data_IF_860940592253
#
_entry.id   IF_860940592253
#
_cell.length_a   1.000
_cell.length_b   1.000
_cell.length_c   1.000
_cell.angle_alpha   90.00
_cell.angle_beta   90.00
_cell.angle_gamma   90.00
#
_symmetry.space_group_name_H-M   'P 1'
#
loop_
_entity.id
_entity.type
_entity.pdbx_description
1 polymer ?
#
# COMPACT_ATOMS: atom_id res chain seq x y z
N UNK A 1 -17.59 -12.99 45.89
CA UNK A 1 -17.18 -11.83 46.43
C UNK A 1 -16.93 -11.09 45.18
N UNK A 2 -17.73 -10.08 44.75
CA UNK A 2 -17.51 -8.87 43.66
C UNK A 2 -17.10 -7.76 44.39
N UNK A 3 -16.20 -7.25 44.01
CA UNK A 3 -15.43 -5.53 44.32
C UNK A 3 -16.34 -4.94 43.07
N UNK A 4 -17.36 -4.26 43.15
CA UNK A 4 -17.79 -3.12 42.80
C UNK A 4 -16.85 -1.98 43.29
N UNK A 5 -15.85 -1.10 42.16
CA UNK A 5 -16.30 0.31 42.62
C UNK A 5 -17.04 1.38 41.14
N UNK A 6 -17.80 2.17 41.97
CA UNK A 6 -18.65 3.08 40.66
C UNK A 6 -17.88 4.43 40.15
N UNK A 7 -18.47 5.04 39.12
CA UNK A 7 -18.54 6.34 38.97
C UNK A 7 -17.87 7.02 39.21
N UNK A 8 -17.75 7.90 37.87
CA UNK A 8 -17.19 9.25 38.14
C UNK A 8 -16.93 9.93 36.94
N UNK A 9 -18.39 10.27 36.32
CA UNK A 9 -17.70 11.54 34.91
C UNK A 9 -18.94 11.48 33.94
N UNK A 10 -20.19 11.73 34.44
CA UNK A 10 -20.59 12.15 32.68
C UNK A 10 -20.08 13.31 31.96
N UNK A 11 -19.17 12.95 31.00
CA UNK A 11 -18.47 13.79 29.80
C UNK A 11 -19.38 13.56 28.79
N UNK A 12 -20.05 14.81 28.58
CA UNK A 12 -20.59 15.09 27.42
C UNK A 12 -20.61 14.64 26.34
N UNK A 13 -21.24 13.50 25.56
CA UNK A 13 -21.17 12.95 24.37
C UNK A 13 -21.70 14.52 23.16
N UNK A 14 -19.81 15.29 23.20
CA UNK A 14 -20.14 16.26 22.01
C UNK A 14 -20.18 15.48 20.48
N UNK A 15 -20.78 14.95 19.61
CA UNK A 15 -21.01 14.42 18.67
C UNK A 15 -19.99 15.78 18.21
N UNK A 16 -18.62 15.17 17.86
CA UNK A 16 -18.31 16.25 16.62
C UNK A 16 -18.62 15.70 15.55
N UNK A 17 -19.05 16.42 15.20
CA UNK A 17 -19.80 16.37 13.27
C UNK A 17 -18.72 16.76 12.82
N UNK A 18 -18.21 15.54 12.50
CA UNK A 18 -16.98 15.14 11.28
C UNK A 18 -16.98 16.15 10.15
N UNK A 19 -16.26 17.33 10.27
CA UNK A 19 -15.81 18.19 9.69
C UNK A 19 -15.17 17.09 8.77
N UNK A 20 -15.87 16.86 7.28
CA UNK A 20 -15.55 16.53 6.16
C UNK A 20 -14.11 16.83 5.90
N UNK A 21 -13.10 16.73 6.16
CA UNK A 21 -12.18 17.68 5.36
C UNK A 21 -11.45 16.40 4.03
N UNK A 22 -12.09 18.00 2.90
CA UNK A 22 -11.38 17.94 1.87
C UNK A 22 -10.04 18.31 1.47
N UNK A 23 -9.43 17.25 1.48
CA UNK A 23 -7.74 16.96 0.50
C UNK A 23 -8.32 17.56 -0.63
N UNK A 24 -8.53 18.75 -0.67
CA UNK A 24 -8.63 19.42 -2.36
C UNK A 24 -7.07 19.78 -3.17
N UNK A 25 -6.16 20.13 -1.55
CA UNK A 25 -4.55 19.80 -2.27
C UNK A 25 -3.98 18.23 -2.61
N UNK A 26 -3.42 18.10 -3.65
CA UNK A 26 -2.67 17.09 -4.31
C UNK A 26 -1.43 16.66 -2.98
N UNK A 27 -1.71 15.29 -2.51
CA UNK A 27 -0.77 15.11 -1.17
C UNK A 27 0.21 13.88 -1.25
N UNK A 28 1.07 13.66 -0.35
CA UNK A 28 2.45 12.78 -0.52
C UNK A 28 2.06 12.02 -1.76
N UNK A 29 3.73 11.95 -2.50
CA UNK A 29 4.03 11.15 -3.86
C UNK A 29 4.71 9.75 -3.16
N UNK A 30 3.99 8.72 -3.25
CA UNK A 30 5.08 7.48 -3.11
C UNK A 30 5.80 7.05 -4.40
N UNK A 31 7.02 7.16 -4.71
CA UNK A 31 7.87 6.76 -5.76
C UNK A 31 8.74 5.52 -5.81
N UNK A 32 8.09 4.71 -6.92
CA UNK A 32 8.70 3.02 -6.88
C UNK A 32 9.22 2.89 -8.48
N UNK A 33 10.18 2.22 -8.88
CA UNK A 33 11.03 1.66 -10.16
C UNK A 33 9.99 0.03 -10.50
N UNK A 34 9.61 -0.37 -11.39
CA UNK A 34 9.82 -1.43 -11.84
C UNK A 34 10.86 -2.45 -11.55
N UNK A 35 10.68 -3.91 -11.67
CA UNK A 35 11.68 -4.38 -11.77
C UNK A 35 13.27 -4.65 -12.79
N UNK A 36 12.31 -4.04 -13.60
CA UNK A 36 13.27 -3.84 -15.22
C UNK A 36 14.34 -2.82 -15.29
N UNK A 37 13.78 -1.82 -14.08
CA UNK A 37 14.47 -0.71 -13.78
C UNK A 37 14.05 0.17 -15.22
N UNK A 38 13.34 0.01 -16.18
CA UNK A 38 12.66 0.84 -17.14
C UNK A 38 11.44 2.02 -16.87
N UNK A 39 10.81 1.59 -16.03
CA UNK A 39 9.71 2.77 -15.39
C UNK A 39 9.92 3.12 -14.46
N UNK A 40 9.71 4.69 -13.76
CA UNK A 40 9.44 4.76 -12.48
C UNK A 40 7.93 5.24 -12.49
N UNK A 41 7.36 4.80 -11.24
CA UNK A 41 6.12 5.18 -10.98
C UNK A 41 5.84 6.05 -10.03
N UNK A 42 4.78 6.93 -9.66
CA UNK A 42 4.75 7.77 -8.25
C UNK A 42 2.86 8.35 -8.62
N UNK A 43 2.76 7.44 -7.49
CA UNK A 43 1.06 7.55 -7.20
C UNK A 43 0.53 8.99 -6.47
N UNK A 44 -0.18 9.84 -6.85
CA UNK A 44 -0.70 10.78 -6.01
C UNK A 44 -1.81 11.08 -5.44
N UNK A 45 -2.46 11.30 -4.81
CA UNK A 45 -3.69 11.54 -4.26
C UNK A 45 -4.54 12.85 -3.95
N UNK A 46 -5.60 12.84 -4.10
CA UNK A 46 -6.74 14.31 -3.37
C UNK A 46 -7.57 14.37 -4.54
N UNK A 47 -8.88 15.19 -3.91
CA UNK A 47 -10.24 15.02 -4.11
C UNK A 47 -10.91 13.54 -4.18
N UNK A 48 -10.89 12.75 -3.34
CA UNK A 48 -10.76 11.46 -3.60
C UNK A 48 -10.32 10.37 -4.20
N UNK A 49 -9.30 11.21 -4.72
CA UNK A 49 -8.82 10.29 -5.76
C UNK A 49 -8.03 9.75 -6.01
N UNK A 50 -7.24 8.54 -6.66
CA UNK A 50 -5.50 8.69 -6.22
C UNK A 50 -5.58 7.55 -7.62
N UNK A 51 -4.06 8.53 -8.41
CA UNK A 51 -3.72 8.24 -9.75
C UNK A 51 -1.95 8.05 -9.65
N UNK A 52 -1.88 6.85 -10.60
CA UNK A 52 -0.71 6.56 -10.97
C UNK A 52 -0.31 7.39 -11.77
N UNK A 53 1.25 8.00 -11.78
CA UNK A 53 1.77 8.69 -13.22
C UNK A 53 3.20 7.63 -13.28
N UNK A 54 3.37 7.09 -14.13
CA UNK A 54 4.34 6.77 -15.23
C UNK A 54 5.86 7.91 -15.50
N UNK A 55 6.99 7.30 -15.76
CA UNK A 55 8.11 8.08 -16.57
C UNK A 55 8.69 6.68 -17.18
N UNK A 56 8.72 6.76 -17.82
CA UNK A 56 8.91 5.62 -19.23
C UNK A 56 10.33 6.50 -19.60
N UNK A 57 11.72 5.06 -19.62
CA UNK A 57 12.75 5.80 -20.29
C UNK A 57 12.61 5.69 -21.59
N UNK A 58 12.72 6.58 -22.89
CA UNK A 58 13.06 6.37 -24.32
C UNK A 58 14.12 6.81 -24.95
N UNK A 59 14.66 5.93 -25.42
CA UNK A 59 15.97 5.73 -26.22
C UNK A 59 15.84 7.03 -27.48
N UNK A 60 14.79 7.48 -28.08
CA UNK A 60 14.32 8.06 -29.13
C UNK A 60 13.95 9.56 -28.32
N UNK A 61 14.00 10.08 -27.14
CA UNK A 61 13.89 11.16 -26.32
C UNK A 61 15.19 11.38 -26.15
N UNK A 62 15.17 12.58 -25.81
CA UNK A 62 17.23 13.17 -25.59
C UNK A 62 17.14 12.91 -23.87
N UNK A 63 18.20 12.22 -23.67
CA UNK A 63 18.76 12.42 -22.13
C UNK A 63 18.35 13.16 -20.95
N UNK A 64 18.27 14.43 -21.68
CA UNK A 64 18.19 15.44 -20.81
C UNK A 64 16.06 15.59 -20.85
N UNK A 65 15.27 14.55 -21.53
CA UNK A 65 13.97 14.67 -21.04
C UNK A 65 13.77 14.60 -19.24
N UNK A 66 12.74 14.53 -19.19
CA UNK A 66 12.23 14.65 -17.26
C UNK A 66 12.23 13.22 -17.90
N UNK A 67 11.30 12.16 -18.27
CA UNK A 67 11.43 10.91 -18.00
C UNK A 67 12.76 9.72 -17.89
N UNK A 68 13.72 10.36 -19.32
CA UNK A 68 14.88 9.76 -18.76
C UNK A 68 15.53 10.12 -17.84
N UNK A 69 15.80 10.91 -17.42
CA UNK A 69 16.57 11.77 -16.21
C UNK A 69 16.35 10.97 -15.03
N UNK A 70 14.51 10.62 -14.88
CA UNK A 70 14.29 10.13 -13.98
C UNK A 70 15.00 8.29 -13.99
N UNK A 71 14.73 7.72 -14.69
CA UNK A 71 15.28 6.69 -14.70
C UNK A 71 16.03 6.24 -14.16
N UNK A 72 17.10 7.57 -15.21
CA UNK A 72 18.82 7.18 -15.20
C UNK A 72 18.98 7.28 -13.66
N UNK A 73 18.20 8.20 -13.27
CA UNK A 73 18.95 9.16 -12.02
C UNK A 73 18.70 7.66 -10.94
N UNK A 74 17.37 7.10 -10.60
CA UNK A 74 16.74 5.69 -9.67
C UNK A 74 17.91 4.50 -10.09
N UNK A 75 18.43 4.12 -11.45
CA UNK A 75 19.32 2.80 -11.97
C UNK A 75 20.37 3.30 -11.56
N UNK A 76 20.91 4.68 -10.89
CA UNK A 76 21.94 5.05 -10.60
C UNK A 76 23.10 5.08 -12.00
N UNK A 77 22.55 5.43 -13.54
CA UNK A 77 23.51 5.12 -14.52
C UNK A 77 24.47 6.63 -14.32
N UNK A 78 25.43 6.18 -14.76
CA UNK A 78 26.74 7.33 -15.65
C UNK A 78 25.82 7.93 -16.31
N UNK A 79 25.85 9.63 -16.68
CA UNK A 79 25.95 9.99 -17.50
C UNK A 79 27.56 10.86 -17.97
N UNK A 80 27.69 11.06 -19.08
CA UNK A 80 28.51 11.95 -19.85
C UNK A 80 28.24 13.28 -19.66
N UNK A 81 26.80 13.78 -20.08
CA UNK A 81 26.45 14.82 -19.54
C UNK A 81 25.49 15.33 -18.18
N UNK A 82 25.85 16.10 -17.19
CA UNK A 82 25.22 16.28 -15.70
C UNK A 82 23.97 16.65 -15.98
N UNK A 83 23.23 17.12 -17.18
CA UNK A 83 22.20 17.77 -17.03
C UNK A 83 21.13 16.61 -17.46
N UNK A 84 21.77 15.03 -17.76
CA UNK A 84 21.30 13.92 -18.23
C UNK A 84 20.83 13.28 -16.98
N UNK A 85 20.80 13.72 -15.62
CA UNK A 85 20.70 13.08 -14.60
C UNK A 85 20.14 14.23 -13.77
N UNK A 86 19.78 14.05 -12.65
CA UNK A 86 19.60 14.59 -11.54
C UNK A 86 20.70 14.63 -10.46
N UNK A 87 21.18 15.77 -9.69
CA UNK A 87 22.07 15.71 -8.64
C UNK A 87 21.92 15.09 -7.56
N UNK A 88 20.64 15.17 -6.87
CA UNK A 88 20.35 14.47 -5.38
C UNK A 88 19.02 13.55 -5.69
N UNK A 89 18.72 12.37 -5.42
CA UNK A 89 17.20 12.22 -5.16
C UNK A 89 16.00 12.86 -4.51
N UNK A 90 16.65 14.26 -4.13
CA UNK A 90 15.43 15.26 -3.62
C UNK A 90 15.31 16.31 -4.27
N UNK A 91 16.32 16.31 -5.36
CA UNK A 91 16.49 17.32 -6.98
C UNK A 91 14.87 16.48 -7.83
N UNK A 92 15.70 15.02 -7.91
CA UNK A 92 14.67 14.44 -8.84
C UNK A 92 13.03 14.27 -8.46
N UNK A 93 12.91 13.81 -6.83
CA UNK A 93 11.58 14.21 -6.34
C UNK A 93 10.59 15.33 -6.26
N UNK A 94 11.60 17.07 -6.20
CA UNK A 94 11.21 17.89 -6.69
C UNK A 94 10.53 18.54 -8.37
N UNK A 95 11.21 17.69 -8.73
CA UNK A 95 11.13 17.51 -10.56
C UNK A 95 9.69 16.56 -10.47
N UNK A 96 9.44 15.45 -10.08
CA UNK A 96 8.17 14.43 -10.15
C UNK A 96 7.51 15.47 -9.25
N UNK A 97 7.36 15.71 -8.19
CA UNK A 97 5.89 16.34 -7.59
C UNK A 97 5.87 17.99 -8.83
N UNK A 98 6.87 17.87 -9.22
CA UNK A 98 6.56 19.38 -9.87
C UNK A 98 5.51 19.42 -11.29
N UNK A 99 5.88 18.32 -11.80
CA UNK A 99 5.28 17.54 -13.03
C UNK A 99 4.05 17.10 -12.84
N UNK A 100 4.00 16.16 -11.44
CA UNK A 100 2.78 16.05 -11.27
C UNK A 100 1.54 17.30 -10.57
N UNK A 101 2.21 17.78 -9.98
CA UNK A 101 1.57 19.51 -9.45
C UNK A 101 0.41 20.09 -11.19
N UNK A 102 1.33 19.73 -12.02
CA UNK A 102 1.12 20.88 -13.37
C UNK A 102 0.08 19.96 -13.95
N UNK A 103 0.18 18.56 -14.03
CA UNK A 103 -0.82 17.75 -14.42
C UNK A 103 -2.45 17.60 -13.61
N UNK A 104 -1.81 17.60 -12.60
CA UNK A 104 -3.19 17.08 -11.61
C UNK A 104 -4.61 17.71 -11.55
N UNK A 105 -4.42 19.01 -12.29
CA UNK A 105 -5.70 19.47 -12.41
C UNK A 105 -6.74 19.50 -13.78
N UNK A 106 -5.66 18.58 -14.53
CA UNK A 106 -5.90 18.37 -15.73
C UNK A 106 -6.71 16.66 -15.40
N UNK A 107 -5.52 16.00 -14.49
CA UNK A 107 -6.35 14.06 -14.55
C UNK A 107 -7.64 14.43 -13.22
N UNK A 108 -7.44 15.10 -12.04
CA UNK A 108 -8.81 15.02 -11.70
C UNK A 108 -10.43 15.45 -12.63
N UNK A 109 -10.53 16.21 -13.52
CA UNK A 109 -10.88 16.41 -14.20
C UNK A 109 -11.82 15.38 -15.38
N UNK A 110 -10.95 14.24 -15.15
CA UNK A 110 -11.01 13.45 -16.44
C UNK A 110 -11.43 12.26 -16.15
N UNK A 111 -12.56 11.86 -16.33
CA UNK A 111 -13.68 10.61 -16.17
C UNK A 111 -13.19 9.22 -16.29
N UNK A 112 -12.00 9.16 -16.93
CA UNK A 112 -11.56 7.55 -16.35
C UNK A 112 -10.96 7.44 -15.06
N UNK A 113 -10.35 8.33 -14.34
CA UNK A 113 -10.03 8.23 -13.14
C UNK A 113 -10.58 7.75 -12.38
N UNK A 114 -11.87 8.16 -12.41
CA UNK A 114 -13.18 7.89 -11.15
C UNK A 114 -13.86 5.84 -11.70
N UNK A 115 -13.38 5.49 -12.61
CA UNK A 115 -13.89 4.02 -13.32
C UNK A 115 -13.29 3.29 -13.82
N UNK A 116 -11.91 3.53 -13.77
CA UNK A 116 -10.50 2.54 -14.18
C UNK A 116 -9.71 2.48 -13.26
N UNK A 117 -9.01 1.28 -12.77
CA UNK A 117 -8.00 1.35 -12.50
C UNK A 117 -6.95 1.38 -12.90
N UNK A 118 -6.75 0.78 -14.22
CA UNK A 118 -5.78 0.67 -15.08
C UNK A 118 -5.08 2.09 -16.40
N UNK A 119 -6.09 2.86 -15.49
CA UNK A 119 -5.90 4.43 -16.37
C UNK A 119 -4.27 4.85 -15.44
N UNK A 120 -3.15 4.89 -16.60
CA UNK A 120 -1.93 5.66 -16.16
C UNK A 120 -1.82 6.77 -16.74
N UNK A 121 -1.48 8.20 -16.03
CA UNK A 121 -0.55 9.15 -17.03
C UNK A 121 1.04 8.87 -17.15
N UNK A 122 1.07 9.07 -18.36
CA UNK A 122 2.02 8.37 -18.71
C UNK A 122 2.91 10.10 -19.00
N UNK A 123 3.89 10.62 -17.98
CA UNK A 123 4.59 11.75 -17.60
C UNK A 123 5.68 12.24 -18.05
N UNK A 124 6.23 13.01 -19.59
CA UNK A 124 7.47 13.16 -20.05
C UNK A 124 7.50 14.73 -20.34
N UNK A 125 8.89 15.10 -20.78
CA UNK A 125 9.09 16.62 -20.91
C UNK A 125 9.97 16.33 -22.15
N UNK A 126 9.99 17.05 -23.51
CA UNK A 126 11.06 17.25 -24.42
C UNK A 126 12.22 17.98 -23.52
N UNK A 127 12.38 18.47 -22.95
CA UNK A 127 13.46 19.35 -21.94
C UNK A 127 12.90 19.29 -20.64
N UNK A 128 14.14 19.99 -19.71
CA UNK A 128 13.78 20.11 -18.32
C UNK A 128 12.63 21.02 -17.82
N UNK A 129 12.50 21.74 -18.77
CA UNK A 129 11.10 22.99 -18.35
C UNK A 129 9.79 22.30 -17.92
N UNK A 130 9.25 22.55 -16.80
CA UNK A 130 8.00 22.30 -16.44
C UNK A 130 7.11 22.59 -17.33
N UNK A 131 7.24 23.96 -17.96
CA UNK A 131 6.11 24.36 -18.84
C UNK A 131 5.86 23.88 -20.06
N UNK A 132 6.80 22.48 -20.74
CA UNK A 132 6.62 21.69 -21.73
C UNK A 132 6.20 20.28 -21.21
N UNK A 133 6.09 19.62 -20.30
CA UNK A 133 5.59 18.84 -19.53
C UNK A 133 4.66 18.18 -19.98
N UNK A 134 4.61 17.02 -21.40
CA UNK A 134 3.74 16.66 -22.44
C UNK A 134 3.01 15.32 -21.33
N UNK A 135 1.71 14.97 -21.25
CA UNK A 135 1.22 13.96 -20.85
C UNK A 135 0.28 13.42 -21.44
N UNK A 136 -0.25 11.83 -21.42
CA UNK A 136 -1.19 11.50 -22.00
C UNK A 136 -1.86 9.82 -21.05
N UNK A 137 -3.24 9.46 -21.18
CA UNK A 137 -3.68 8.96 -20.39
C UNK A 137 -3.91 7.74 -21.38
N UNK A 138 -3.66 6.71 -20.64
CA UNK A 138 -3.37 5.29 -21.32
C UNK A 138 -4.27 4.22 -20.17
N UNK A 139 -4.69 3.13 -20.99
CA UNK A 139 -5.00 2.01 -20.20
C UNK A 139 -3.49 1.34 -20.16
N UNK A 140 -3.14 0.29 -18.98
CA UNK A 140 -1.63 -0.16 -18.78
C UNK A 140 -1.77 -1.28 -19.21
N UNK A 141 -0.89 -2.23 -20.26
CA UNK A 141 -1.44 -3.32 -20.81
C UNK A 141 -0.97 -4.71 -19.81
N UNK A 142 -0.22 -4.09 -18.35
CA UNK A 142 -0.27 -4.90 -17.43
C UNK A 142 -1.44 -5.43 -16.76
N UNK A 143 -2.74 -5.02 -16.73
CA UNK A 143 -3.23 -4.33 -15.96
C UNK A 143 -4.53 -6.08 -16.22
N UNK A 144 -4.91 -6.16 -17.62
CA UNK A 144 -5.32 -7.45 -17.82
C UNK A 144 -4.36 -8.90 -17.11
N UNK A 145 -3.45 -8.68 -17.40
CA UNK A 145 -2.64 -9.76 -17.16
C UNK A 145 -2.68 -10.02 -15.66
N UNK A 146 -3.16 -8.64 -15.09
CA UNK A 146 -2.71 -8.91 -13.12
C UNK A 146 -4.22 -9.44 -12.84
N UNK A 147 -4.99 -8.93 -13.80
CA UNK A 147 -6.48 -9.11 -13.08
C UNK A 147 -6.94 -10.89 -13.52
N UNK A 148 -5.81 -11.40 -14.47
CA UNK A 148 -6.37 -13.16 -14.71
C UNK A 148 -5.30 -13.71 -13.82
N UNK A 149 -4.35 -13.32 -12.77
CA UNK A 149 -3.83 -13.84 -12.32
C UNK A 149 -4.06 -13.77 -10.86
N UNK A 150 -5.21 -12.32 -10.70
CA UNK A 150 -6.02 -12.57 -9.30
C UNK A 150 -7.23 -13.50 -9.44
N UNK A 151 -7.63 -13.83 -10.76
CA UNK A 151 -8.81 -14.95 -10.86
C UNK A 151 -8.33 -16.62 -11.17
N UNK A 152 -6.93 -16.87 -11.03
CA UNK A 152 -6.23 -17.91 -11.27
C UNK A 152 -6.73 -18.85 -9.68
N UNK A 153 -7.59 -19.73 -10.28
CA UNK A 153 -8.10 -20.69 -8.54
C UNK A 153 -7.01 -21.89 -8.76
N UNK A 154 -5.68 -22.00 -9.02
CA UNK A 154 -4.85 -22.80 -8.97
C UNK A 154 -3.55 -21.57 -7.92
N UNK A 155 -3.70 -20.51 -7.78
CA UNK A 155 -3.17 -19.66 -6.50
C UNK A 155 -3.29 -20.13 -5.19
N UNK A 156 -4.47 -21.32 -5.40
CA UNK A 156 -5.36 -21.39 -3.82
C UNK A 156 -6.98 -20.96 -3.96
N UNK A 157 -7.75 -21.15 -2.71
CA UNK A 157 -8.96 -20.97 -2.60
C UNK A 157 -8.64 -19.23 -2.41
N UNK A 158 -9.92 -18.75 -3.49
CA UNK A 158 -10.44 -17.72 -3.15
C UNK A 158 -11.13 -17.65 -1.54
N UNK A 159 -11.01 -16.45 -0.95
CA UNK A 159 -11.15 -16.30 0.74
C UNK A 159 -13.39 -16.69 0.29
N UNK A 160 -13.79 -17.10 1.08
CA UNK A 160 -15.45 -17.28 1.13
C UNK A 160 -15.44 -16.02 2.33
N UNK A 161 -15.90 -15.05 1.46
CA UNK A 161 -16.45 -13.91 1.56
C UNK A 161 -17.38 -13.37 2.97
N UNK A 162 -17.18 -12.45 3.77
CA UNK A 162 -18.68 -12.67 4.55
C UNK A 162 -19.59 -11.85 3.99
N UNK A 163 -20.17 -11.48 2.79
CA UNK A 163 -21.38 -11.52 1.74
C UNK A 163 -20.79 -10.09 1.62
N UNK A 164 -19.66 -9.35 2.29
CA UNK A 164 -19.84 -7.87 2.06
C UNK A 164 -18.75 -7.55 1.04
N UNK A 165 -18.32 -6.91 0.41
CA UNK A 165 -16.93 -6.61 -0.37
C UNK A 165 -17.95 -4.99 -0.97
N UNK A 166 -16.44 -4.34 -1.50
CA UNK A 166 -16.10 -3.04 -2.05
C UNK A 166 -15.11 -3.20 -2.91
N UNK A 167 -15.32 -2.07 -4.17
CA UNK A 167 -14.66 -2.26 -5.05
C UNK A 167 -13.09 -1.37 -4.76
N UNK A 168 -12.34 -1.73 -5.35
CA UNK A 168 -10.93 -0.94 -4.92
C UNK A 168 -10.83 0.20 -5.36
N UNK A 169 -11.19 0.37 -6.84
CA UNK A 169 -11.62 1.85 -6.89
C UNK A 169 -12.13 2.73 -6.53
N UNK A 170 -13.00 2.49 -5.25
CA UNK A 170 -14.03 3.43 -4.93
C UNK A 170 -12.78 3.56 -3.50
N UNK A 171 -11.72 2.95 -3.32
CA UNK A 171 -11.22 3.54 -2.22
C UNK A 171 -9.90 4.37 -2.39
N UNK A 172 -9.88 5.57 -1.38
CA UNK A 172 -8.80 6.38 -2.10
C UNK A 172 -7.43 6.49 -0.84
N UNK A 173 -6.43 5.95 -1.83
CA UNK A 173 -4.79 5.50 -1.30
C UNK A 173 -4.55 6.65 -0.78
N UNK A 174 -4.13 6.46 0.68
CA UNK A 174 -3.39 7.47 1.43
C UNK A 174 -1.93 7.20 1.68
N UNK A 175 -1.27 6.21 2.66
CA UNK A 175 0.11 5.91 3.19
C UNK A 175 0.85 4.29 2.35
N UNK A 176 1.73 3.96 2.18
CA UNK A 176 1.64 2.65 2.72
C UNK A 176 2.33 2.64 4.04
N UNK A 177 1.79 1.35 4.46
CA UNK A 177 2.17 1.28 5.79
C UNK A 177 3.34 0.10 7.10
N UNK A 178 4.13 0.27 5.15
CA UNK A 178 5.36 -1.15 5.41
C UNK A 178 5.26 -2.55 5.24
N UNK A 179 5.97 -3.35 5.25
CA UNK A 179 6.11 -4.60 4.81
C UNK A 179 6.35 -4.79 2.75
N UNK A 180 6.38 -6.41 3.04
CA UNK A 180 6.63 -6.49 1.66
C UNK A 180 5.65 -6.86 1.09
N UNK A 181 4.55 -6.15 0.72
CA UNK A 181 3.20 -6.33 0.07
C UNK A 181 2.40 -4.64 0.12
N UNK A 182 0.98 -4.86 -0.19
CA UNK A 182 -0.18 -3.65 -0.13
C UNK A 182 -0.73 -3.10 0.78
N UNK A 183 0.10 -3.04 1.68
CA UNK A 183 -0.37 -2.91 3.51
C UNK A 183 -0.66 -1.11 3.48
N UNK A 184 -1.44 -0.69 3.15
CA UNK A 184 -2.14 0.52 2.55
C UNK A 184 -3.38 1.08 3.24
N UNK A 185 -3.02 2.49 4.15
CA UNK A 185 -4.10 3.16 4.35
C UNK A 185 -5.19 3.50 3.47
N UNK A 186 -6.27 3.45 4.07
CA UNK A 186 -6.79 3.89 2.78
C UNK A 186 -8.43 4.66 3.57
N UNK A 187 -9.37 5.55 2.71
CA UNK A 187 -10.34 6.06 2.77
C UNK A 187 -11.36 5.60 2.78
N UNK A 188 -12.38 4.90 2.69
CA UNK A 188 -13.51 4.51 2.28
C UNK A 188 -14.45 5.86 1.78
N UNK A 189 -15.92 5.38 0.96
CA UNK A 189 -16.49 6.18 0.82
C UNK A 189 -17.43 7.01 1.47
N UNK A 190 -17.40 6.42 2.99
CA UNK A 190 -18.11 7.04 4.06
C UNK A 190 -17.16 7.98 4.66
N UNK A 191 -16.19 8.03 4.64
CA UNK A 191 -14.91 9.11 5.23
C UNK A 191 -14.18 8.46 5.95
N UNK A 192 -14.11 7.17 6.47
CA UNK A 192 -13.74 6.18 7.53
C UNK A 192 -12.84 5.59 6.90
N UNK A 193 -11.40 5.31 7.99
CA UNK A 193 -10.26 5.10 7.28
C UNK A 193 -10.00 3.54 8.00
N UNK A 194 -9.31 2.26 6.78
CA UNK A 194 -9.33 1.35 7.13
C UNK A 194 -7.90 1.09 6.48
N UNK A 195 -7.56 -0.13 6.63
CA UNK A 195 -6.28 -0.66 6.23
C UNK A 195 -6.74 -1.83 5.05
N UNK A 196 -6.20 -1.09 3.57
CA UNK A 196 -6.13 -2.49 3.07
C UNK A 196 -4.92 -3.50 3.16
N UNK A 197 -5.43 -5.07 3.07
CA UNK A 197 -4.11 -6.00 2.79
C UNK A 197 -4.45 -6.54 1.65
N UNK A 198 -3.51 -6.94 0.60
CA UNK A 198 -3.67 -7.38 -0.06
C UNK A 198 -2.55 -7.08 -1.36
N UNK A 199 -2.83 -7.95 -2.33
CA UNK A 199 -2.29 -7.50 -3.93
C UNK A 199 -2.65 -6.44 -4.72
N UNK A 200 -2.31 -5.30 -4.96
CA UNK A 200 -3.10 -4.00 -5.87
C UNK A 200 -2.39 -4.22 -7.13
N UNK A 201 -2.74 -3.12 -7.84
CA UNK A 201 -2.29 -2.93 -9.21
C UNK A 201 -0.75 -2.15 -9.43
N UNK A 202 -0.55 -1.74 -8.35
CA UNK A 202 0.99 -0.91 -8.00
C UNK A 202 1.82 -2.22 -7.60
N UNK A 203 1.40 -3.30 -7.20
CA UNK A 203 2.18 -4.39 -6.54
C UNK A 203 2.42 -5.32 -8.25
N UNK A 204 1.64 -5.16 -8.86
CA UNK A 204 1.71 -5.61 -10.33
C UNK A 204 2.71 -4.51 -11.18
N UNK A 205 2.72 -3.58 -11.40
CA UNK A 205 3.51 -2.75 -11.77
C UNK A 205 4.98 -2.53 -11.08
N UNK A 206 4.76 -3.34 -9.89
CA UNK A 206 6.82 -3.08 -9.50
C UNK A 206 7.37 -4.41 -9.87
N UNK A 207 6.43 -5.48 -9.78
CA UNK A 207 6.79 -7.27 -9.73
C UNK A 207 6.55 -8.14 -10.58
N UNK A 208 5.84 -7.68 -11.71
CA UNK A 208 5.52 -8.45 -12.76
C UNK A 208 6.48 -8.72 -13.71
N UNK A 209 7.09 -9.41 -14.45
CA UNK A 209 8.12 -9.90 -14.97
C UNK A 209 7.93 -10.31 -16.22
N UNK A 210 8.68 -10.51 -17.15
CA UNK A 210 8.39 -11.41 -18.35
C UNK A 210 9.11 -12.97 -18.24
N UNK A 211 8.72 -13.41 -17.21
CA UNK A 211 9.26 -14.86 -16.81
C UNK A 211 7.78 -15.13 -16.01
N UNK A 212 6.84 -15.01 -16.35
CA UNK A 212 5.51 -15.49 -15.99
C UNK A 212 4.57 -14.93 -14.63
N UNK A 213 5.07 -13.60 -14.53
CA UNK A 213 4.81 -13.35 -13.22
C UNK A 213 5.28 -13.61 -12.22
N UNK A 214 6.07 -15.10 -11.47
CA UNK A 214 6.47 -15.35 -10.65
C UNK A 214 6.14 -14.91 -9.21
N UNK A 215 7.01 -13.84 -9.10
CA UNK A 215 6.78 -12.82 -7.61
C UNK A 215 4.97 -12.19 -7.36
N UNK A 216 4.25 -11.93 -8.13
CA UNK A 216 2.85 -11.84 -8.42
C UNK A 216 1.80 -12.70 -7.89
N UNK A 217 2.41 -13.81 -8.60
CA UNK A 217 1.34 -15.09 -8.34
C UNK A 217 1.62 -15.54 -7.15
N UNK A 218 3.18 -15.90 -6.41
CA UNK A 218 3.41 -16.03 -5.04
C UNK A 218 2.71 -15.46 -3.64
N UNK A 219 2.62 -13.75 -4.31
CA UNK A 219 2.16 -13.12 -2.90
C UNK A 219 0.78 -13.27 -3.26
N UNK A 220 0.14 -13.14 -4.39
CA UNK A 220 -1.12 -13.44 -4.52
C UNK A 220 -1.65 -15.28 -3.73
N UNK A 221 -0.60 -16.01 -3.88
CA UNK A 221 -1.17 -17.25 -3.33
C UNK A 221 -0.90 -17.46 -1.88
N UNK A 222 0.29 -16.80 -1.60
CA UNK A 222 0.58 -16.28 0.01
C UNK A 222 -0.36 -15.82 0.62
N UNK A 223 -0.88 -14.61 0.28
CA UNK A 223 -2.03 -13.41 -0.10
C UNK A 223 -3.56 -14.46 0.92
N UNK A 224 -3.83 -15.52 -0.45
CA UNK A 224 -5.35 -16.33 -0.14
C UNK A 224 -4.84 -17.32 1.03
N UNK A 225 -3.45 -17.48 1.33
CA UNK A 225 -3.22 -18.89 2.03
C UNK A 225 -3.56 -18.15 3.62
N UNK A 226 -2.65 -16.99 3.48
CA UNK A 226 -2.88 -15.84 4.84
C UNK A 226 -4.21 -15.89 5.25
N UNK A 227 -4.85 -15.06 4.64
CA UNK A 227 -6.42 -14.87 4.64
C UNK A 227 -7.00 -16.23 5.17
N UNK A 228 -6.95 -17.35 4.53
CA UNK A 228 -7.60 -18.73 4.71
C UNK A 228 -7.21 -18.95 6.24
N UNK A 229 -6.01 -18.76 6.78
CA UNK A 229 -5.75 -18.83 7.85
C UNK A 229 -6.33 -18.27 9.00
N UNK A 230 -6.02 -16.81 8.72
CA UNK A 230 -6.81 -16.03 10.19
C UNK A 230 -7.99 -16.25 10.36
N UNK A 231 -9.07 -16.76 8.88
CA UNK A 231 -10.38 -17.17 9.28
C UNK A 231 -10.56 -18.42 10.18
N UNK A 232 -9.61 -19.29 10.49
CA UNK A 232 -9.35 -20.50 10.96
C UNK A 232 -8.63 -20.30 12.88
N UNK A 233 -8.51 -19.14 13.00
CA UNK A 233 -8.22 -18.43 14.40
C UNK A 233 -9.00 -18.15 15.38
N UNK A 234 -9.17 -18.30 15.85
CA UNK A 234 -10.38 -18.66 17.36
C UNK A 234 -9.90 -17.33 17.37
N UNK A 235 -11.65 -16.12 17.92
CA UNK A 235 -11.38 -15.20 18.38
C UNK A 235 -10.84 -15.25 19.92
N UNK A 236 -9.62 -13.79 19.58
CA UNK A 236 -8.84 -13.61 20.88
C UNK A 236 -8.47 -12.05 20.67
N UNK A 237 -8.62 -11.62 22.28
CA UNK A 237 -8.81 -10.48 22.31
C UNK A 237 -7.18 -9.29 21.73
N UNK A 238 -6.18 -10.35 21.64
CA UNK A 238 -4.73 -9.55 21.18
C UNK A 238 -4.82 -10.03 20.29
N UNK A 239 -5.47 -10.52 18.96
CA UNK A 239 -5.38 -10.89 17.81
C UNK A 239 -6.49 -10.49 17.12
N UNK A 240 -5.61 -9.43 15.75
CA UNK A 240 -6.85 -8.65 14.88
C UNK A 240 -8.14 -9.75 13.93
N UNK A 241 -9.16 -9.39 14.10
CA UNK A 241 -10.24 -10.28 13.66
C UNK A 241 -9.68 -10.74 12.54
N UNK A 242 -10.30 -11.21 11.73
CA UNK A 242 -10.44 -11.49 10.04
C UNK A 242 -11.32 -10.69 9.36
N UNK A 243 -10.64 -9.81 8.39
CA UNK A 243 -11.46 -8.45 7.52
C UNK A 243 -12.98 -9.02 7.47
N UNK A 244 -13.82 -7.82 7.64
CA UNK A 244 -15.11 -8.30 7.56
C UNK A 244 -15.43 -7.79 6.40
N UNK A 245 -14.71 -7.08 5.62
CA UNK A 245 -15.36 -6.51 4.04
C UNK A 245 -13.92 -6.87 3.64
N UNK A 246 -14.37 -7.31 2.28
CA UNK A 246 -13.65 -7.57 1.41
C UNK A 246 -13.17 -6.82 0.25
N UNK A 247 -12.36 -6.83 -0.73
CA UNK A 247 -11.91 -5.73 -1.81
C UNK A 247 -11.58 -6.26 -3.03
N UNK A 248 -12.46 -5.87 -3.82
CA UNK A 248 -12.59 -7.08 -5.50
C UNK A 248 -12.21 -5.29 -6.52
N UNK A 249 -11.10 -5.83 -7.44
CA UNK A 249 -11.34 -5.75 -8.23
C UNK A 249 -11.71 -6.21 -9.56
N UNK A 250 -12.54 -4.84 -10.87
CA UNK A 250 -13.08 -5.38 -11.99
C UNK A 250 -12.35 -5.40 -13.09
N UNK A 251 -13.27 -6.42 -13.95
CA UNK A 251 -12.07 -6.28 -15.37
C UNK A 251 -12.81 -5.29 -16.02
N UNK A 252 -11.26 -4.96 -16.94
CA UNK A 252 -11.31 -3.91 -17.69
C UNK A 252 -12.04 -3.81 -18.70
N UNK A 253 -12.87 -4.94 -19.33
CA UNK A 253 -13.95 -4.93 -20.26
C UNK A 253 -15.33 -5.51 -19.40
N UNK A 254 -15.47 -5.84 -18.05
CA UNK A 254 -16.25 -5.85 -17.48
C UNK A 254 -16.93 -7.78 -17.93
N UNK A 255 -16.20 -8.56 -18.70
CA UNK A 255 -16.02 -9.55 -19.25
C UNK A 255 -16.64 -10.63 -18.11
N UNK A 256 -16.16 -10.55 -17.06
CA UNK A 256 -16.38 -11.64 -15.47
C UNK A 256 -16.67 -10.91 -14.31
N UNK A 257 -17.29 -11.31 -13.38
CA UNK A 257 -17.34 -11.08 -12.02
C UNK A 257 -15.93 -10.62 -11.21
N UNK A 258 -16.15 -9.55 -10.35
CA UNK A 258 -15.23 -9.14 -10.04
C UNK A 258 -14.69 -9.87 -9.15
N UNK A 259 -12.91 -10.09 -9.41
CA UNK A 259 -12.35 -10.48 -8.52
C UNK A 259 -11.69 -10.00 -7.21
N UNK A 260 -11.40 -11.12 -6.03
CA UNK A 260 -10.85 -10.33 -4.50
C UNK A 260 -9.54 -10.30 -4.93
N UNK A 261 -8.56 -9.12 -4.48
CA UNK A 261 -7.30 -8.22 -4.61
C UNK A 261 -7.31 -8.41 -3.05
N UNK A 262 -8.34 -8.42 -2.19
CA UNK A 262 -7.35 -7.83 -0.60
C UNK A 262 -8.43 -7.82 0.39
N UNK A 263 -8.13 -7.49 1.45
CA UNK A 263 -9.43 -7.19 2.95
C UNK A 263 -9.11 -6.04 3.76
N UNK A 264 -10.45 -5.27 3.96
CA UNK A 264 -9.92 -4.38 4.41
C UNK A 264 -10.01 -4.75 6.04
N UNK A 265 -9.28 -3.99 7.19
CA UNK A 265 -8.25 -4.18 8.24
C UNK A 265 -9.14 -2.81 9.17
N UNK A 266 -9.65 -2.60 10.60
CA UNK A 266 -9.42 -1.65 11.16
C UNK A 266 -8.09 -1.04 11.09
N UNK A 267 -8.61 0.55 10.79
CA UNK A 267 -7.43 1.32 11.27
C UNK A 267 -6.68 2.06 12.80
N UNK A 268 -5.89 1.69 12.97
CA UNK A 268 -5.33 2.28 14.30
C UNK A 268 -4.77 3.41 14.10
N UNK A 269 -4.97 4.38 14.61
CA UNK A 269 -4.01 5.61 14.34
C UNK A 269 -2.89 5.48 15.57
N UNK A 270 -2.90 4.93 16.82
CA UNK A 270 -1.68 5.17 17.72
C UNK A 270 -0.41 4.09 16.73
N UNK A 271 -0.49 3.51 15.77
CA UNK A 271 0.52 3.06 15.46
C UNK A 271 0.43 1.39 15.25
N UNK A 272 2.19 0.95 15.42
CA UNK A 272 2.61 -0.33 15.87
C UNK A 272 3.18 -0.01 17.23
N UNK A 273 3.44 -1.26 17.66
CA UNK A 273 4.54 -1.37 18.69
C UNK A 273 6.04 -0.22 17.96
N UNK A 274 6.39 -1.21 16.93
CA UNK A 274 7.88 -0.55 15.81
C UNK A 274 7.82 0.88 15.92
N UNK A 275 6.49 1.48 15.79
CA UNK A 275 6.83 2.75 15.20
C UNK A 275 6.38 3.75 17.09
N UNK A 276 6.08 2.85 17.74
CA UNK A 276 6.52 3.74 19.16
C UNK A 276 7.76 3.68 19.10
N UNK A 277 8.61 2.16 19.28
CA UNK A 277 9.62 2.49 19.58
C UNK A 277 10.74 3.28 18.94
N UNK A 278 10.57 3.14 17.48
CA UNK A 278 11.08 4.18 16.80
C UNK A 278 10.83 5.80 17.09
N UNK A 279 10.06 6.22 17.45
CA UNK A 279 9.66 7.67 18.01
C UNK A 279 10.09 7.96 19.40
N UNK A 280 10.27 6.91 20.14
CA UNK A 280 10.86 7.14 21.47
C UNK A 280 12.77 7.35 21.24
N UNK A 281 13.09 6.01 20.36
CA UNK A 281 14.75 6.59 20.23
C UNK A 281 14.90 7.93 19.21
N UNK A 282 14.10 8.37 18.42
CA UNK A 282 14.04 9.47 18.04
C UNK A 282 14.05 10.40 18.99
N UNK A 283 12.51 10.48 19.87
CA UNK A 283 13.43 11.52 21.21
C UNK A 283 14.31 11.60 22.06
N UNK A 284 14.98 10.26 22.49
CA UNK A 284 16.09 10.26 23.57
C UNK A 284 15.04 10.14 24.77
N UNK A 285 13.82 9.46 24.07
CA UNK A 285 12.81 8.92 25.57
C UNK A 285 12.87 8.02 26.01
N UNK A 286 12.91 7.02 27.21
CA UNK A 286 12.79 5.81 26.89
C UNK A 286 11.04 5.17 27.53
N UNK A 287 10.78 3.86 26.55
CA UNK A 287 9.47 3.56 27.21
C UNK A 287 9.80 3.03 28.22
N UNK A 288 8.18 3.68 29.26
CA UNK A 288 8.30 2.65 30.50
C UNK A 288 8.32 1.53 30.38
N UNK A 289 9.07 0.37 31.80
CA UNK A 289 8.97 -1.14 31.58
C UNK A 289 7.78 -1.49 32.25
N UNK A 290 7.06 -1.13 32.38
CA UNK A 290 5.26 -1.25 32.86
C UNK A 290 4.72 -1.90 31.44
N UNK A 291 4.91 -0.53 30.21
CA UNK A 291 4.24 -0.46 28.93
C UNK A 291 5.02 -1.25 28.30
N UNK A 292 6.47 -2.07 28.44
CA UNK A 292 7.09 -2.95 27.09
C UNK A 292 6.51 -4.27 28.10
N UNK A 293 6.50 -4.64 29.56
CA UNK A 293 5.84 -5.96 30.40
C UNK A 293 4.40 -5.93 29.48
N UNK A 294 3.80 -4.95 29.62
CA UNK A 294 2.16 -5.45 29.23
C UNK A 294 2.37 -5.54 27.83
N UNK A 295 3.26 -5.14 26.42
CA UNK A 295 3.20 -5.71 25.14
C UNK A 295 3.74 -7.28 25.10
N UNK A 296 4.69 -7.00 25.58
CA UNK A 296 5.13 -8.46 26.10
C UNK A 296 4.07 -9.59 26.39
N UNK A 297 3.72 -8.98 27.35
CA UNK A 297 2.12 -10.23 27.96
C UNK A 297 0.89 -10.42 27.09
N UNK A 298 0.89 -9.26 25.98
CA UNK A 298 0.24 -9.40 25.24
C UNK A 298 0.39 -10.15 23.91
N UNK A 299 1.08 -10.46 23.44
CA UNK A 299 2.34 -11.25 22.47
C UNK A 299 2.18 -12.35 22.76
N UNK A 300 2.30 -12.44 24.14
CA UNK A 300 2.78 -14.17 24.74
C UNK A 300 1.06 -14.95 24.88
N UNK A 301 0.56 -13.94 25.10
CA UNK A 301 -0.98 -14.64 25.00
C UNK A 301 -1.74 -14.68 23.83
N UNK A 302 -1.42 -13.97 22.87
CA UNK A 302 -2.02 -13.59 21.77
C UNK A 302 -0.94 -15.17 21.04
N UNK A 303 0.35 -15.65 21.14
CA UNK A 303 1.35 -16.64 20.53
C UNK A 303 0.44 -17.80 21.52
N UNK A 304 -0.58 -18.24 22.01
CA UNK A 304 -0.47 -19.28 23.39
C UNK A 304 -0.83 -20.47 22.68
N UNK A 305 -0.67 -21.91 23.31
CA UNK A 305 -0.80 -23.08 22.80
C UNK A 305 -1.98 -23.46 21.46
N UNK A 306 -2.83 -22.94 21.20
CA UNK A 306 -4.23 -23.16 20.30
C UNK A 306 -3.81 -22.27 19.35
N UNK A 307 -3.06 -21.12 19.22
CA UNK A 307 -2.68 -20.38 18.01
C UNK A 307 -0.97 -20.98 17.34
N UNK A 308 -0.63 -21.64 18.21
CA UNK A 308 1.08 -22.15 17.80
C UNK A 308 0.92 -22.75 17.17
N UNK A 309 -0.50 -24.24 16.72
CA UNK A 309 -0.01 -25.05 15.91
C UNK A 309 -0.95 -24.70 14.63
N UNK A 310 -1.88 -23.15 14.51
CA UNK A 310 -1.93 -23.22 13.24
C UNK A 310 -1.70 -21.90 12.62
N UNK A 311 -0.71 -21.11 12.96
CA UNK A 311 0.11 -19.65 12.47
C UNK A 311 1.32 -19.73 12.00
N UNK A 312 1.83 -20.46 13.38
CA UNK A 312 3.36 -20.57 13.42
C UNK A 312 4.49 -21.58 12.93
N UNK A 313 4.52 -21.77 11.45
CA UNK A 313 5.66 -22.32 10.90
C UNK A 313 6.38 -21.56 10.87
N UNK A 314 6.81 -19.77 11.54
CA UNK A 314 8.07 -19.29 11.04
C UNK A 314 8.01 -18.50 12.10
N UNK A 315 9.25 -17.72 12.43
CA UNK A 315 10.09 -17.07 13.21
C UNK A 315 8.96 -15.65 13.58
N UNK A 316 8.63 -15.38 15.01
CA UNK A 316 8.69 -13.96 15.39
C UNK A 316 10.09 -13.50 15.63
N UNK A 317 10.29 -12.34 14.21
CA UNK A 317 11.74 -11.38 14.98
C UNK A 317 10.93 -9.89 14.69
N UNK A 318 11.70 -9.14 15.37
CA UNK A 318 11.52 -7.62 14.95
C UNK A 318 12.36 -7.26 13.50
N UNK A 319 11.87 -6.54 12.57
CA UNK A 319 12.40 -6.26 11.65
C UNK A 319 13.91 -5.71 11.97
N UNK A 320 14.30 -6.58 11.79
CA UNK A 320 16.05 -5.70 12.04
C UNK A 320 16.33 -5.63 10.35
N UNK A 321 16.91 -4.58 10.27
CA UNK A 321 17.95 -3.93 8.93
C UNK A 321 18.99 -4.76 9.16
N UNK A 322 19.09 -5.53 8.22
CA UNK A 322 20.46 -6.15 7.84
C UNK A 322 20.11 -7.10 6.39
N UNK A 323 20.74 -6.94 5.77
CA UNK A 323 20.63 -7.66 4.48
C UNK A 323 21.00 -9.14 4.36
N UNK A 324 20.15 -10.06 4.86
CA UNK A 324 20.35 -11.52 4.49
C UNK A 324 18.96 -11.94 4.29
N UNK A 325 19.13 -12.99 2.93
CA UNK A 325 18.25 -13.72 2.24
C UNK A 325 17.41 -14.28 3.10
N UNK A 326 16.45 -14.41 3.78
CA UNK A 326 15.03 -14.83 4.43
C UNK A 326 14.10 -14.72 3.36
N UNK A 327 13.64 -16.11 3.60
CA UNK A 327 12.61 -16.05 3.20
C UNK A 327 10.86 -15.35 2.90
N UNK A 328 10.34 -15.08 2.27
CA UNK A 328 8.79 -14.25 1.85
C UNK A 328 7.75 -14.79 2.49
N UNK A 329 7.97 -14.87 4.01
CA UNK A 329 6.33 -15.68 4.39
C UNK A 329 6.48 -14.71 5.92
N UNK A 330 7.50 -14.64 6.54
CA UNK A 330 7.92 -14.24 8.02
C UNK A 330 6.81 -12.46 8.73
N UNK A 331 6.88 -11.85 7.81
CA UNK A 331 6.81 -10.08 7.63
C UNK A 331 5.18 -9.89 7.79
N UNK A 332 4.48 -11.24 7.19
CA UNK A 332 3.28 -10.94 7.22
C UNK A 332 2.22 -10.80 8.34
N UNK A 333 2.42 -11.67 9.01
CA UNK A 333 1.92 -12.59 9.99
C UNK A 333 2.60 -11.57 11.68
N UNK A 334 3.28 -11.04 11.73
CA UNK A 334 4.10 -10.62 12.45
C UNK A 334 3.50 -9.33 12.97
N UNK A 335 2.93 -8.48 11.86
CA UNK A 335 2.26 -7.14 12.11
C UNK A 335 0.99 -7.25 12.68
N UNK A 336 0.73 -8.57 12.58
CA UNK A 336 -1.23 -8.79 12.97
C UNK A 336 -1.08 -8.89 14.46
N UNK A 337 -0.67 -9.17 15.16
CA UNK A 337 -0.63 -10.02 16.44
C UNK A 337 -0.89 -9.40 17.76
N UNK A 338 -1.21 -7.84 17.94
CA UNK A 338 -1.00 -7.08 18.89
C UNK A 338 -1.98 -5.89 18.52
N UNK A 339 -3.42 -5.88 19.07
CA UNK A 339 -4.30 -4.67 19.64
C UNK A 339 -3.54 -3.79 20.45
N UNK A 340 -2.88 -2.75 20.35
CA UNK A 340 -2.19 -1.80 21.49
C UNK A 340 -3.99 -0.71 21.70
#
# INVERSE_FOLDING_TARGET
>A
MPFDWLAGGAGRCGAQSAKMETHDELEPEWVWVDDEGTNVYAQGYGRDLTVIFSFCADKHNPPTSLANRVCTKYEGLETEDPAGTFPTIKDLHTAIRGAIRHIWPHCVSHPDFRTKLDAIVGVDSIDSSIEKVTWNIYSHPLFPRFVRSLADESLGRTPAGPGKSVNFASLTRYEQLGGRGCTTRVRLPTGEYSVFKGVDFRTALQYSDNEGDKIIRNLISNWRREYNTLQKVPPHPNVLPPPTMLVTIQWPDRSALPVFCGGLFPFYPGGNAASRIKDSNKKGVRIPLDLKAHWCANMAAAAGPGLRTKLFGRRLTPATQDGVKETASSDMAAAQIVKE
#
